data_IF_276003142935
#
_entry.id   IF_276003142935
#
_cell.length_a   1.000
_cell.length_b   1.000
_cell.length_c   1.000
_cell.angle_alpha   90.00
_cell.angle_beta   90.00
_cell.angle_gamma   90.00
#
_symmetry.space_group_name_H-M   'P 1'
#
loop_
_entity.id
_entity.type
_entity.pdbx_description
1 polymer ?
#
# COMPACT_ATOMS: atom_id res chain seq x y z
N UNK A 1 6.87 -1.57 -1.86
CA UNK A 1 6.68 -2.40 -2.51
C UNK A 1 6.03 -3.37 -1.76
N UNK A 2 4.79 -3.55 -1.51
CA UNK A 2 3.32 -4.22 -0.52
C UNK A 2 2.32 -5.21 -1.62
N UNK A 3 2.37 -6.53 -1.28
CA UNK A 3 1.39 -7.42 -1.63
C UNK A 3 0.45 -7.43 -0.34
N UNK A 4 -1.14 -7.47 -1.17
CA UNK A 4 -1.89 -7.41 -0.24
C UNK A 4 -2.56 -8.45 -0.94
N UNK A 5 -3.10 -9.43 0.70
CA UNK A 5 -4.23 -10.42 0.26
C UNK A 5 -5.25 -9.94 0.17
N UNK A 6 -6.57 -10.09 -0.14
CA UNK A 6 -7.96 -9.63 0.57
C UNK A 6 -8.78 -10.91 0.32
N UNK A 7 -9.17 -11.40 1.07
CA UNK A 7 -10.22 -12.65 1.31
C UNK A 7 -11.84 -12.74 1.21
N UNK A 8 -12.31 -13.05 0.51
CA UNK A 8 -13.74 -13.09 0.36
C UNK A 8 -14.27 -14.38 0.34
N UNK A 9 -15.29 -14.41 1.51
CA UNK A 9 -15.76 -15.68 1.90
C UNK A 9 -17.34 -15.78 1.82
N UNK A 10 -17.60 -17.13 0.85
CA UNK A 10 -19.06 -17.09 0.67
C UNK A 10 -19.78 -18.71 2.39
N UNK A 11 -20.66 -18.08 2.43
CA UNK A 11 -21.14 -19.10 3.44
C UNK A 11 -22.94 -19.12 3.39
N UNK A 12 -23.34 -20.10 3.53
CA UNK A 12 -24.94 -20.26 3.87
C UNK A 12 -25.13 -19.30 5.52
N UNK A 13 -26.35 -18.49 5.29
CA UNK A 13 -26.28 -17.99 6.84
C UNK A 13 -27.56 -18.39 7.59
N UNK A 14 -28.17 -19.39 6.89
CA UNK A 14 -29.18 -20.39 7.75
C UNK A 14 -29.23 -21.85 7.59
N UNK A 15 -28.23 -22.32 6.52
CA UNK A 15 -28.48 -23.69 6.25
C UNK A 15 -27.03 -24.54 6.15
N UNK A 16 -27.20 -25.12 7.16
CA UNK A 16 -26.07 -26.32 7.55
C UNK A 16 -25.72 -27.43 6.15
N UNK A 17 -24.42 -27.86 5.92
CA UNK A 17 -23.84 -28.78 5.10
C UNK A 17 -24.88 -29.59 4.83
N UNK A 18 -25.99 -30.27 5.37
CA UNK A 18 -26.49 -31.22 5.54
C UNK A 18 -27.88 -30.78 4.47
N UNK A 19 -28.06 -29.35 4.72
CA UNK A 19 -29.55 -29.43 3.98
C UNK A 19 -28.73 -28.15 2.46
N UNK A 20 -27.22 -27.51 2.50
CA UNK A 20 -27.40 -27.14 1.40
C UNK A 20 -25.57 -27.34 1.25
N UNK A 21 -25.14 -27.84 -0.03
CA UNK A 21 -24.27 -27.97 -0.04
C UNK A 21 -23.41 -27.12 -1.09
N UNK A 22 -22.44 -26.69 -1.04
CA UNK A 22 -21.78 -25.61 -1.16
C UNK A 22 -20.63 -26.12 -2.45
N UNK A 23 -20.23 -26.19 -3.32
CA UNK A 23 -19.16 -26.29 -4.12
C UNK A 23 -18.63 -25.16 -5.44
N UNK A 24 -17.06 -25.02 -5.37
CA UNK A 24 -16.72 -24.45 -6.84
C UNK A 24 -17.53 -24.72 -8.22
N UNK A 25 -17.52 -24.22 -9.25
CA UNK A 25 -17.79 -24.71 -10.38
C UNK A 25 -15.96 -24.62 -10.83
N UNK A 26 -16.07 -25.99 -12.23
CA UNK A 26 -14.72 -26.39 -12.96
C UNK A 26 -14.39 -25.07 -13.33
N UNK A 27 -14.60 -23.75 -13.41
CA UNK A 27 -14.42 -22.41 -13.58
C UNK A 27 -14.90 -21.26 -12.62
N UNK A 28 -14.45 -21.46 -11.34
CA UNK A 28 -14.42 -20.59 -10.07
C UNK A 28 -14.88 -18.92 -10.17
N UNK A 29 -14.04 -18.56 -11.30
CA UNK A 29 -14.09 -17.57 -11.32
C UNK A 29 -13.85 -16.67 -12.87
N UNK A 30 -14.80 -16.54 -13.21
CA UNK A 30 -14.88 -15.68 -15.38
C UNK A 30 -14.81 -14.34 -14.90
N UNK A 31 -13.38 -14.00 -15.11
CA UNK A 31 -13.15 -12.24 -14.98
C UNK A 31 -13.98 -11.97 -16.43
N UNK A 32 -14.75 -10.91 -16.43
CA UNK A 32 -15.18 -10.10 -17.85
C UNK A 32 -14.44 -9.11 -18.14
N UNK A 33 -13.39 -8.46 -17.34
CA UNK A 33 -12.81 -7.77 -17.48
C UNK A 33 -11.59 -7.67 -16.76
N UNK A 34 -10.27 -7.38 -17.25
CA UNK A 34 -8.95 -7.35 -16.21
C UNK A 34 -9.31 -6.15 -15.48
N UNK A 35 -9.18 -6.32 -13.78
CA UNK A 35 -9.05 -5.65 -12.91
C UNK A 35 -8.20 -4.57 -12.96
N UNK A 36 -7.94 -3.47 -13.27
CA UNK A 36 -7.04 -2.78 -13.26
C UNK A 36 -7.20 -1.70 -12.17
N UNK A 37 -7.40 -1.39 -10.82
CA UNK A 37 -7.10 -0.28 -9.86
C UNK A 37 -6.22 0.64 -10.32
N UNK A 38 -6.63 2.14 -9.79
CA UNK A 38 -5.57 3.28 -9.99
C UNK A 38 -4.19 2.87 -9.55
N UNK A 39 -4.24 2.27 -7.92
CA UNK A 39 -2.92 2.30 -7.12
C UNK A 39 -2.62 1.19 -7.07
N UNK A 40 -3.59 0.06 -7.25
CA UNK A 40 -2.81 -1.79 -7.06
C UNK A 40 -3.39 -2.31 -8.71
N UNK A 41 -2.41 -3.59 -9.07
CA UNK A 41 -2.20 -4.86 -10.16
C UNK A 41 -2.82 -5.74 -9.38
N UNK A 42 -3.94 -6.39 -9.77
CA UNK A 42 -3.91 -7.52 -9.60
C UNK A 42 -2.66 -8.89 -10.05
N UNK A 43 -2.68 -9.43 -9.25
CA UNK A 43 -1.06 -10.09 -9.61
C UNK A 43 -1.76 -11.92 -9.61
N UNK A 44 -2.54 -12.45 -8.96
CA UNK A 44 -2.39 -13.38 -9.01
C UNK A 44 -4.53 -13.95 -8.05
N UNK A 45 -5.04 -14.74 -8.23
CA UNK A 45 -6.43 -15.13 -7.30
C UNK A 45 -6.00 -16.69 -7.02
N UNK A 46 -6.50 -17.53 -5.68
CA UNK A 46 -7.11 -18.66 -5.26
C UNK A 46 -8.30 -18.74 -4.52
N UNK A 47 -8.87 -19.93 -5.00
CA UNK A 47 -10.07 -20.82 -4.66
C UNK A 47 -9.80 -21.73 -3.44
N UNK A 48 -10.61 -21.87 -2.63
CA UNK A 48 -10.51 -22.82 -1.48
C UNK A 48 -11.82 -23.08 -0.99
N UNK A 49 -11.92 -24.29 -1.23
CA UNK A 49 -13.46 -24.70 -0.09
C UNK A 49 -12.75 -25.37 1.46
N UNK A 50 -13.58 -24.99 2.39
CA UNK A 50 -13.19 -25.57 3.97
C UNK A 50 -14.56 -25.52 4.42
N UNK A 51 -14.27 -27.09 5.39
CA UNK A 51 -15.71 -27.19 6.28
C UNK A 51 -15.10 -26.64 7.24
N UNK A 52 -16.16 -25.94 8.12
CA UNK A 52 -15.96 -25.07 9.48
C UNK A 52 -17.27 -25.81 10.33
N UNK A 53 -16.60 -25.98 11.43
CA UNK A 53 -17.85 -26.22 12.65
C UNK A 53 -18.20 -25.16 13.10
N UNK A 54 -19.63 -24.57 13.43
CA UNK A 54 -20.02 -23.47 14.25
C UNK A 54 -21.08 -24.69 15.46
N UNK A 55 -21.54 -23.89 16.71
CA UNK A 55 -22.30 -24.40 17.22
C UNK A 55 -23.57 -24.98 16.82
N UNK A 56 -24.29 -24.60 15.80
CA UNK A 56 -25.26 -25.67 15.41
C UNK A 56 -24.70 -26.43 14.29
N UNK A 57 -23.94 -26.96 13.66
CA UNK A 57 -22.96 -28.02 12.52
C UNK A 57 -22.23 -28.04 12.21
N UNK A 58 -21.93 -28.23 10.82
CA UNK A 58 -20.41 -27.98 10.05
C UNK A 58 -21.50 -27.22 8.70
N UNK A 59 -20.77 -26.03 8.09
CA UNK A 59 -20.81 -25.14 7.72
C UNK A 59 -19.99 -25.31 6.38
N UNK A 60 -19.91 -25.81 4.88
CA UNK A 60 -19.26 -25.57 4.16
C UNK A 60 -19.10 -24.09 3.95
N UNK A 61 -17.92 -23.39 3.58
CA UNK A 61 -17.09 -21.92 3.27
C UNK A 61 -16.01 -22.17 1.69
N UNK A 62 -16.99 -21.07 1.03
CA UNK A 62 -16.19 -20.94 0.04
C UNK A 62 -15.39 -20.22 -0.08
N UNK A 63 -13.83 -19.76 -0.25
CA UNK A 63 -13.30 -18.75 0.22
C UNK A 63 -12.09 -18.13 -1.27
N UNK A 64 -12.87 -16.91 -1.63
CA UNK A 64 -11.37 -16.63 -2.53
C UNK A 64 -10.35 -15.65 -1.94
N UNK A 65 -9.12 -15.94 -2.27
CA UNK A 65 -8.19 -14.94 -1.94
C UNK A 65 -8.01 -13.95 -2.91
N UNK A 66 -7.61 -13.00 -3.44
CA UNK A 66 -7.07 -12.27 -4.29
C UNK A 66 -5.70 -11.34 -3.94
N UNK A 67 -4.65 -11.74 -5.00
CA UNK A 67 -3.20 -11.08 -4.35
C UNK A 67 -3.14 -9.91 -5.25
N UNK A 68 -3.20 -8.68 -4.53
CA UNK A 68 -2.97 -7.03 -5.30
C UNK A 68 -1.66 -6.60 -4.73
N UNK A 69 -0.87 -5.89 -5.97
CA UNK A 69 0.64 -5.60 -5.56
C UNK A 69 0.25 -3.87 -5.88
N UNK A 70 0.68 -2.84 -4.90
CA UNK A 70 0.80 -1.69 -5.07
C UNK A 70 1.93 -1.27 -5.97
N UNK A 71 1.31 -0.34 -6.72
CA UNK A 71 1.51 0.59 -8.18
C UNK A 71 2.77 2.10 -7.54
N UNK A 72 3.74 1.64 -7.83
CA UNK A 72 4.90 2.50 -7.57
C UNK A 72 5.02 4.16 -7.89
N UNK A 73 4.86 3.91 -8.86
CA UNK A 73 4.89 5.59 -10.15
C UNK A 73 4.69 6.77 -9.62
N UNK A 74 3.52 6.72 -8.56
CA UNK A 74 3.25 7.81 -8.00
C UNK A 74 3.86 8.50 -6.74
N UNK A 75 4.45 7.02 -6.20
CA UNK A 75 5.06 7.50 -5.22
C UNK A 75 6.92 8.20 -5.60
N UNK A 76 7.38 7.27 -6.64
CA UNK A 76 8.43 7.51 -7.29
C UNK A 76 8.24 9.06 -7.26
N UNK A 77 7.76 9.56 -8.12
CA UNK A 77 7.17 11.07 -9.15
C UNK A 77 7.08 11.92 -7.88
N UNK A 78 6.04 11.70 -6.96
CA UNK A 78 5.76 12.94 -5.76
C UNK A 78 6.77 12.75 -5.06
N UNK A 79 7.33 11.84 -4.22
CA UNK A 79 8.10 11.77 -3.05
C UNK A 79 9.31 11.37 -3.32
N UNK A 80 10.00 10.33 -4.15
CA UNK A 80 11.77 10.49 -4.43
C UNK A 80 12.09 11.47 -5.22
N UNK A 81 11.53 12.01 -6.31
CA UNK A 81 12.19 12.92 -7.20
C UNK A 81 12.88 14.28 -6.35
N UNK A 82 11.82 14.78 -5.57
CA UNK A 82 11.75 15.96 -4.78
C UNK A 82 12.86 15.99 -3.98
N UNK A 83 12.59 14.62 -2.96
CA UNK A 83 13.55 14.43 -1.94
C UNK A 83 15.45 14.64 -1.92
N UNK A 84 15.40 13.48 -3.26
CA UNK A 84 16.52 13.54 -4.12
C UNK A 84 17.10 15.03 -4.16
N UNK A 85 16.29 15.52 -5.43
CA UNK A 85 16.17 17.16 -5.18
C UNK A 85 16.91 17.86 -4.20
N UNK A 86 15.99 18.10 -2.94
CA UNK A 86 16.36 18.44 -1.47
C UNK A 86 17.97 18.25 -0.89
N UNK A 87 18.24 17.06 -1.26
CA UNK A 87 19.22 16.40 -0.73
C UNK A 87 20.54 17.40 -1.78
N UNK A 88 20.43 17.25 -2.76
CA UNK A 88 21.37 17.58 -4.12
C UNK A 88 21.24 19.31 -3.18
N UNK A 89 20.67 19.59 -3.37
CA UNK A 89 20.24 21.39 -3.09
C UNK A 89 20.94 21.63 -1.46
N UNK A 90 21.06 20.37 -0.30
CA UNK A 90 21.89 20.93 0.36
C UNK A 90 23.14 20.42 0.87
N UNK A 91 23.56 19.99 -0.17
CA UNK A 91 25.28 20.10 -0.87
C UNK A 91 25.41 21.31 -1.15
N UNK A 92 24.77 22.33 -1.91
CA UNK A 92 25.36 23.80 -2.46
C UNK A 92 25.87 24.29 -1.28
N UNK A 93 25.71 24.78 -0.26
CA UNK A 93 26.52 25.14 1.00
C UNK A 93 27.90 24.80 1.36
N UNK A 94 28.17 24.13 0.60
CA UNK A 94 29.59 23.24 1.01
C UNK A 94 30.65 23.82 -0.60
N UNK A 95 30.00 24.58 -1.24
CA UNK A 95 30.43 24.61 -2.45
C UNK A 95 30.54 26.57 -1.92
N UNK A 96 30.08 27.38 -1.15
CA UNK A 96 29.76 28.58 -0.53
C UNK A 96 31.38 29.03 -0.33
N UNK A 97 31.63 29.74 -0.37
CA UNK A 97 32.89 30.65 0.62
C UNK A 97 32.51 30.81 1.77
N UNK A 98 33.63 30.85 2.63
CA UNK A 98 33.50 31.08 4.22
C UNK A 98 32.45 31.81 4.77
N UNK A 99 32.43 33.20 3.72
CA UNK A 99 32.33 34.72 4.22
C UNK A 99 30.65 34.92 3.70
N UNK A 100 30.03 34.44 3.37
CA UNK A 100 28.64 33.66 2.44
C UNK A 100 27.20 33.11 4.17
N UNK A 101 27.66 33.53 5.62
CA UNK A 101 27.29 32.77 6.38
C UNK A 101 25.77 32.79 5.91
N UNK A 102 24.93 34.26 5.70
CA UNK A 102 24.18 34.07 5.73
C UNK A 102 22.73 33.71 4.43
N UNK A 103 23.79 32.89 3.56
CA UNK A 103 23.21 32.63 2.49
C UNK A 103 23.19 30.77 2.30
N UNK A 104 24.06 30.34 3.53
CA UNK A 104 24.43 28.61 4.06
C UNK A 104 23.23 28.41 4.96
N UNK A 105 22.92 29.28 5.77
CA UNK A 105 21.99 29.20 6.74
C UNK A 105 20.41 29.05 6.57
N UNK A 106 20.02 29.96 5.43
CA UNK A 106 18.96 30.49 4.62
C UNK A 106 18.64 29.24 3.62
N UNK A 107 19.91 28.64 3.07
CA UNK A 107 19.77 26.98 2.13
C UNK A 107 19.17 26.03 3.25
N UNK A 108 20.20 26.02 4.10
CA UNK A 108 19.59 24.96 4.94
C UNK A 108 18.39 24.95 6.03
N UNK A 109 17.72 26.10 6.33
CA UNK A 109 16.50 26.31 6.86
C UNK A 109 15.41 26.30 5.89
N UNK A 110 15.69 26.69 4.77
CA UNK A 110 14.37 26.21 3.74
C UNK A 110 14.61 24.78 3.14
N UNK A 111 15.83 24.23 3.09
CA UNK A 111 15.91 22.61 2.90
C UNK A 111 15.05 21.68 3.68
N UNK A 112 15.19 22.16 5.19
CA UNK A 112 14.56 21.59 6.10
C UNK A 112 12.81 21.30 5.84
N UNK A 113 12.50 23.12 5.95
CA UNK A 113 11.00 23.49 5.93
C UNK A 113 10.50 22.81 4.35
N UNK A 114 10.99 22.62 3.87
CA UNK A 114 10.81 21.91 1.99
C UNK A 114 10.30 20.50 2.83
N UNK A 115 11.42 19.52 3.47
CA UNK A 115 11.55 18.30 3.45
C UNK A 115 10.08 18.28 4.40
N UNK A 116 10.22 18.85 5.62
CA UNK A 116 9.00 18.91 6.62
C UNK A 116 7.15 19.22 5.82
N UNK A 117 7.40 20.10 5.24
CA UNK A 117 6.24 20.27 4.21
C UNK A 117 5.71 18.71 3.23
N UNK A 118 6.84 18.02 2.59
CA UNK A 118 6.74 17.06 1.72
C UNK A 118 6.19 15.91 2.18
N UNK A 119 6.69 15.86 3.87
CA UNK A 119 6.87 14.29 4.84
C UNK A 119 5.10 14.71 5.08
N UNK A 120 4.46 15.72 5.20
CA UNK A 120 3.67 16.29 6.03
C UNK A 120 2.04 15.76 4.39
N UNK A 121 2.61 16.09 3.31
CA UNK A 121 1.97 16.09 2.21
C UNK A 121 1.74 14.72 1.49
N UNK A 122 2.45 14.08 1.82
CA UNK A 122 2.71 12.55 2.17
C UNK A 122 1.96 11.68 2.96
N UNK A 123 2.33 12.18 4.08
CA UNK A 123 1.28 11.17 4.92
C UNK A 123 -0.34 11.77 5.39
N UNK A 124 -0.68 12.80 3.91
CA UNK A 124 -2.29 13.33 4.10
C UNK A 124 -2.55 12.16 2.78
N UNK A 125 -1.61 12.03 2.35
CA UNK A 125 -2.43 11.15 0.79
C UNK A 125 -2.11 9.33 1.01
N UNK A 126 -1.59 9.59 1.98
CA UNK A 126 -1.49 7.85 3.13
C UNK A 126 -2.85 7.73 3.94
N UNK A 127 -3.03 6.47 4.17
CA UNK A 127 -3.87 5.82 5.58
C UNK A 127 -3.15 6.21 6.40
N UNK A 128 -3.66 6.60 7.44
CA UNK A 128 -3.05 6.99 9.05
C UNK A 128 -3.20 5.39 9.56
N UNK A 129 -1.56 5.19 9.65
CA UNK A 129 -1.32 3.97 10.40
C UNK A 129 -0.54 4.09 11.71
N UNK A 130 -0.35 3.37 12.78
CA UNK A 130 0.30 3.52 13.67
C UNK A 130 1.81 3.28 13.71
N UNK A 131 1.66 1.98 13.05
CA UNK A 131 3.18 1.78 12.49
C UNK A 131 4.15 2.52 11.65
N UNK A 132 5.60 2.32 11.93
CA UNK A 132 6.64 2.84 10.83
C UNK A 132 6.42 2.09 9.69
N UNK A 133 6.40 2.84 8.49
CA UNK A 133 6.43 2.56 7.18
C UNK A 133 7.56 2.87 6.75
N UNK A 134 7.99 2.05 5.49
CA UNK A 134 9.31 2.16 4.84
C UNK A 134 9.74 3.86 4.34
N UNK A 135 8.15 4.08 3.65
CA UNK A 135 8.37 5.78 3.19
C UNK A 135 9.03 6.75 4.56
N UNK A 136 8.50 6.33 5.70
CA UNK A 136 8.51 7.41 6.88
C UNK A 136 9.93 7.38 7.47
N UNK A 137 10.79 5.78 6.99
CA UNK A 137 12.15 5.40 7.09
C UNK A 137 13.05 6.29 6.56
N UNK A 138 12.25 6.60 4.84
CA UNK A 138 13.36 7.19 3.91
C UNK A 138 13.59 8.77 4.48
N UNK A 139 12.41 8.80 5.09
CA UNK A 139 12.31 10.77 4.92
C UNK A 139 12.73 11.22 6.09
N UNK A 140 12.83 10.04 6.96
CA UNK A 140 13.36 10.34 8.85
C UNK A 140 15.68 9.93 8.39
N UNK A 141 15.78 9.59 7.08
CA UNK A 141 17.11 9.71 6.53
C UNK A 141 17.85 10.37 6.32
#
# INVERSE_FOLDING_TARGET
MDTIECILTFESFNYNRDEVHMVWSDSPLMQFKDIELPDFSMVNYSTSDNLTLYAAGYWDELTVTFIFRRRYGWYLLQGYIPTYMTIFISWIPFYLGPKAIPARTMIGVNALLAMTFQFGNIIRNLPRVSYIKAIDVWMLR
#
